data_IF_765644146828
#
_entry.id   IF_765644146828
#
_cell.length_a   1.000
_cell.length_b   1.000
_cell.length_c   1.000
_cell.angle_alpha   90.00
_cell.angle_beta   90.00
_cell.angle_gamma   90.00
#
_symmetry.space_group_name_H-M   'P 1'
#
loop_
_entity.id
_entity.type
_entity.pdbx_description
1 polymer ?
#
# COMPACT_ATOMS: atom_id res chain seq x y z
N UNK A 1 -28.88 -70.13 -10.82
CA UNK A 1 -28.63 -69.57 -12.22
C UNK A 1 -28.49 -67.53 -12.23
N UNK A 2 -30.00 -67.38 -11.79
CA UNK A 2 -29.99 -65.94 -11.16
C UNK A 2 -28.94 -65.35 -10.68
N UNK A 3 -28.53 -66.22 -9.53
CA UNK A 3 -27.35 -65.60 -7.95
C UNK A 3 -26.41 -65.43 -8.57
N UNK A 4 -25.89 -66.56 -9.43
CA UNK A 4 -24.39 -66.60 -10.24
C UNK A 4 -24.63 -65.73 -11.37
N UNK A 5 -25.69 -65.33 -11.99
CA UNK A 5 -25.74 -64.19 -12.70
C UNK A 5 -25.59 -62.74 -12.43
N UNK A 6 -26.29 -62.49 -11.13
CA UNK A 6 -26.28 -61.26 -10.83
C UNK A 6 -24.84 -60.92 -9.85
N UNK A 7 -24.35 -62.17 -9.12
CA UNK A 7 -22.94 -62.30 -9.17
C UNK A 7 -21.90 -62.13 -9.82
N UNK A 8 -22.22 -62.60 -11.17
CA UNK A 8 -21.11 -62.24 -12.30
C UNK A 8 -21.10 -60.71 -12.60
N UNK A 9 -22.45 -59.99 -13.01
CA UNK A 9 -22.78 -58.68 -13.33
C UNK A 9 -22.18 -57.57 -12.24
N UNK A 10 -22.53 -58.26 -10.82
CA UNK A 10 -21.65 -57.33 -9.62
C UNK A 10 -20.60 -57.03 -9.99
N UNK A 11 -19.35 -58.33 -10.51
CA UNK A 11 -17.88 -58.21 -10.85
C UNK A 11 -17.58 -57.36 -11.51
N UNK A 12 -18.61 -57.52 -13.01
CA UNK A 12 -18.21 -56.65 -13.96
C UNK A 12 -18.73 -55.01 -13.70
N UNK A 13 -19.43 -54.62 -12.63
CA UNK A 13 -19.94 -53.54 -12.64
C UNK A 13 -18.87 -52.64 -11.62
N UNK A 14 -17.88 -53.52 -10.91
CA UNK A 14 -16.95 -53.63 -9.77
C UNK A 14 -15.64 -52.85 -10.62
N UNK A 15 -15.97 -53.90 -11.63
CA UNK A 15 -14.59 -53.51 -12.75
C UNK A 15 -15.06 -52.31 -13.88
N UNK A 16 -15.87 -51.87 -13.76
CA UNK A 16 -16.02 -50.22 -14.03
C UNK A 16 -16.84 -50.60 -15.71
N UNK A 17 -17.53 -51.60 -15.39
CA UNK A 17 -18.62 -52.37 -16.90
C UNK A 17 -19.59 -52.25 -16.02
N UNK A 18 -20.59 -51.11 -15.64
CA UNK A 18 -21.90 -50.81 -15.37
C UNK A 18 -22.67 -50.95 -16.30
N UNK A 19 -22.71 -50.41 -17.76
CA UNK A 19 -23.33 -50.98 -19.04
C UNK A 19 -23.34 -52.11 -18.96
N UNK A 20 -22.57 -53.03 -19.08
CA UNK A 20 -22.34 -54.70 -19.47
C UNK A 20 -22.78 -55.23 -18.27
N UNK A 21 -23.06 -54.64 -17.28
CA UNK A 21 -23.81 -55.45 -16.09
C UNK A 21 -24.68 -55.51 -16.34
N UNK A 22 -25.86 -54.29 -16.54
CA UNK A 22 -26.99 -53.61 -16.69
C UNK A 22 -27.26 -54.52 -17.83
N UNK A 23 -26.90 -54.56 -19.23
CA UNK A 23 -27.10 -55.45 -20.41
C UNK A 23 -27.34 -57.21 -20.02
N UNK A 24 -26.22 -57.40 -18.95
CA UNK A 24 -26.29 -58.42 -19.32
C UNK A 24 -27.52 -59.32 -18.52
N UNK A 25 -28.03 -58.36 -17.36
CA UNK A 25 -29.04 -58.77 -16.21
C UNK A 25 -30.29 -58.40 -17.49
N UNK A 26 -30.52 -57.99 -17.89
CA UNK A 26 -31.80 -57.62 -19.17
C UNK A 26 -32.11 -58.24 -19.31
N UNK A 27 -30.67 -59.20 -20.04
CA UNK A 27 -31.25 -60.45 -21.15
C UNK A 27 -31.76 -61.52 -20.37
N UNK A 28 -31.60 -61.56 -19.15
CA UNK A 28 -32.21 -62.46 -18.27
C UNK A 28 -33.64 -63.26 -17.97
N UNK A 29 -34.21 -63.78 -18.56
CA UNK A 29 -35.56 -64.56 -18.53
C UNK A 29 -35.15 -65.78 -17.81
N UNK A 30 -36.76 -66.20 -17.08
CA UNK A 30 -37.61 -65.35 -16.07
C UNK A 30 -36.73 -64.27 -15.16
N UNK A 31 -38.05 -63.58 -14.95
CA UNK A 31 -37.84 -62.38 -14.05
C UNK A 31 -37.44 -62.62 -12.88
N UNK A 32 -36.10 -63.19 -11.99
CA UNK A 32 -35.72 -63.14 -10.15
C UNK A 32 -35.54 -62.11 -9.96
N UNK A 33 -36.42 -61.60 -8.68
CA UNK A 33 -36.02 -60.68 -7.42
C UNK A 33 -35.01 -60.32 -7.56
N UNK A 34 -33.89 -60.94 -7.01
CA UNK A 34 -32.33 -61.26 -7.19
C UNK A 34 -31.49 -60.19 -8.19
N UNK A 35 -32.13 -60.66 -9.27
CA UNK A 35 -31.97 -59.78 -10.81
C UNK A 35 -32.46 -58.17 -11.05
N UNK A 36 -33.66 -58.34 -10.47
CA UNK A 36 -34.71 -57.33 -9.99
C UNK A 36 -33.91 -56.08 -9.15
N UNK A 37 -34.03 -56.19 -8.24
CA UNK A 37 -33.08 -56.55 -7.34
C UNK A 37 -31.30 -55.47 -8.42
N UNK A 38 -30.80 -55.91 -8.27
CA UNK A 38 -29.80 -55.53 -8.78
C UNK A 38 -29.21 -55.02 -10.27
N UNK A 39 -30.44 -55.20 -10.89
CA UNK A 39 -30.72 -54.24 -12.26
C UNK A 39 -31.27 -52.58 -11.38
N UNK A 40 -32.26 -52.82 -10.66
CA UNK A 40 -32.68 -51.46 -9.87
C UNK A 40 -31.72 -50.41 -9.31
N UNK A 41 -30.77 -51.55 -8.42
CA UNK A 41 -29.26 -50.97 -8.12
C UNK A 41 -28.17 -50.03 -9.12
N UNK A 42 -28.01 -51.18 -9.79
CA UNK A 42 -27.17 -50.48 -11.20
C UNK A 42 -27.92 -49.14 -11.96
N UNK A 43 -28.80 -49.09 -12.06
CA UNK A 43 -29.73 -47.90 -12.82
C UNK A 43 -29.28 -46.99 -11.74
N UNK A 44 -29.93 -47.53 -10.75
CA UNK A 44 -29.85 -46.05 -9.66
C UNK A 44 -27.93 -45.31 -9.62
N UNK A 45 -27.23 -46.14 -9.71
CA UNK A 45 -25.58 -45.45 -9.55
C UNK A 45 -25.51 -45.15 -11.10
N UNK A 46 -25.97 -45.66 -12.42
CA UNK A 46 -25.71 -45.03 -13.52
C UNK A 46 -26.48 -43.41 -13.56
N UNK A 47 -27.56 -43.30 -13.21
CA UNK A 47 -27.78 -42.01 -13.36
C UNK A 47 -27.49 -41.27 -12.16
N UNK A 48 -27.01 -41.54 -11.16
CA UNK A 48 -26.07 -40.72 -10.14
C UNK A 48 -25.14 -40.70 -10.96
N UNK A 49 -24.24 -41.14 -11.52
CA UNK A 49 -23.07 -41.11 -12.19
C UNK A 49 -23.04 -39.96 -13.59
N UNK A 50 -24.47 -40.21 -14.01
CA UNK A 50 -24.74 -39.55 -15.42
C UNK A 50 -25.04 -38.11 -14.67
N UNK A 51 -25.55 -37.33 -13.99
CA UNK A 51 -25.94 -36.69 -12.81
C UNK A 51 -24.70 -35.83 -12.13
N UNK A 52 -23.95 -36.69 -11.60
CA UNK A 52 -22.63 -36.00 -11.56
C UNK A 52 -21.54 -35.53 -12.53
N UNK A 53 -21.27 -36.28 -13.69
CA UNK A 53 -20.96 -35.85 -15.10
C UNK A 53 -21.88 -34.23 -15.34
N UNK A 54 -22.98 -34.43 -15.97
CA UNK A 54 -23.22 -32.77 -16.49
C UNK A 54 -23.28 -31.99 -15.38
N UNK A 55 -23.23 -32.24 -14.08
CA UNK A 55 -23.43 -31.07 -12.59
C UNK A 55 -21.49 -30.46 -13.18
N UNK A 56 -20.46 -31.67 -13.17
CA UNK A 56 -19.25 -31.24 -13.15
C UNK A 56 -19.17 -30.35 -15.01
N UNK A 57 -19.86 -30.91 -16.09
CA UNK A 57 -19.51 -30.08 -17.13
C UNK A 57 -20.40 -28.73 -16.74
N UNK A 58 -21.06 -28.71 -16.59
CA UNK A 58 -22.01 -26.84 -16.34
C UNK A 58 -20.91 -26.22 -15.14
N UNK A 59 -20.40 -26.98 -14.36
CA UNK A 59 -19.22 -26.14 -13.24
C UNK A 59 -18.28 -25.40 -14.37
N UNK A 60 -17.26 -26.88 -15.47
CA UNK A 60 -16.54 -25.92 -15.84
C UNK A 60 -16.91 -25.60 -16.65
N UNK A 61 -17.83 -24.95 -17.55
CA UNK A 61 -18.45 -23.72 -18.48
C UNK A 61 -18.61 -22.58 -17.81
N UNK A 62 -19.53 -22.61 -16.51
CA UNK A 62 -19.49 -21.72 -15.66
C UNK A 62 -17.96 -20.98 -14.77
N UNK A 63 -17.33 -21.61 -15.13
CA UNK A 63 -15.80 -21.47 -14.61
C UNK A 63 -15.38 -20.61 -15.85
N UNK A 64 -15.16 -20.79 -17.23
CA UNK A 64 -14.64 -20.54 -17.90
C UNK A 64 -15.01 -19.09 -18.63
N UNK A 65 -17.12 -19.22 -18.38
CA UNK A 65 -18.04 -18.10 -18.71
C UNK A 65 -17.31 -16.80 -17.56
N UNK A 66 -16.60 -17.11 -16.40
CA UNK A 66 -16.39 -16.18 -15.52
C UNK A 66 -17.26 -16.23 -14.63
N UNK A 67 -18.16 -17.07 -14.50
CA UNK A 67 -19.37 -17.10 -13.11
C UNK A 67 -18.33 -17.81 -12.05
N UNK A 68 -17.19 -18.05 -12.05
CA UNK A 68 -16.56 -18.67 -10.71
C UNK A 68 -17.33 -19.46 -9.59
N UNK A 69 -18.11 -18.53 -8.82
CA UNK A 69 -18.18 -18.63 -7.81
C UNK A 69 -19.62 -19.47 -7.96
N UNK A 70 -20.47 -19.62 -8.85
CA UNK A 70 -21.52 -20.24 -9.32
C UNK A 70 -21.05 -21.38 -9.47
N UNK A 71 -19.72 -21.71 -10.13
CA UNK A 71 -19.41 -22.81 -10.55
C UNK A 71 -18.67 -23.86 -9.49
N UNK A 72 -18.44 -23.52 -8.50
CA UNK A 72 -18.07 -23.74 -7.54
C UNK A 72 -19.48 -23.92 -6.27
N UNK A 73 -20.33 -23.43 -6.48
CA UNK A 73 -21.40 -22.95 -5.49
C UNK A 73 -22.53 -24.43 -6.03
N UNK A 74 -22.28 -25.03 -7.70
CA UNK A 74 -23.12 -26.18 -8.05
C UNK A 74 -22.35 -27.13 -7.50
N UNK A 75 -20.79 -27.38 -7.51
CA UNK A 75 -20.55 -28.81 -7.12
C UNK A 75 -20.55 -28.79 -5.91
N UNK A 76 -20.72 -27.91 -4.57
CA UNK A 76 -20.71 -27.93 -3.36
C UNK A 76 -21.82 -28.35 -3.18
N UNK A 77 -22.87 -27.66 -3.53
CA UNK A 77 -24.54 -28.32 -3.51
C UNK A 77 -25.07 -29.86 -3.88
N UNK A 78 -24.09 -30.61 -5.01
CA UNK A 78 -24.35 -31.82 -5.35
C UNK A 78 -24.03 -33.05 -4.37
N UNK A 79 -25.61 -33.36 -4.30
CA UNK A 79 -25.78 -34.43 -3.18
C UNK A 79 -26.60 -36.03 -3.56
N UNK A 80 -26.00 -36.99 -3.33
CA UNK A 80 -24.79 -37.13 -2.39
C UNK A 80 -23.51 -37.24 -3.18
N UNK A 81 -22.56 -36.87 -2.34
CA UNK A 81 -21.56 -36.94 -2.76
C UNK A 81 -20.93 -37.72 -3.66
N UNK A 82 -19.73 -37.10 -4.86
CA UNK A 82 -19.84 -37.90 -6.04
C UNK A 82 -18.01 -37.77 -6.54
N UNK A 83 -17.35 -38.93 -6.45
CA UNK A 83 -15.72 -38.69 -6.93
C UNK A 83 -15.84 -37.67 -8.53
N UNK A 84 -16.48 -37.71 -8.69
CA UNK A 84 -16.19 -37.11 -10.77
C UNK A 84 -16.63 -35.74 -10.40
N UNK A 85 -17.44 -35.28 -9.43
CA UNK A 85 -17.95 -33.73 -8.61
C UNK A 85 -16.41 -33.59 -8.05
N UNK A 86 -16.30 -34.08 -6.98
CA UNK A 86 -15.09 -33.96 -6.23
C UNK A 86 -13.76 -33.76 -6.49
N UNK A 87 -13.50 -34.49 -8.16
CA UNK A 87 -12.21 -34.49 -9.04
C UNK A 87 -12.55 -33.07 -9.39
N UNK A 88 -13.54 -32.70 -10.36
CA UNK A 88 -13.69 -31.49 -10.90
C UNK A 88 -13.94 -30.25 -10.16
N UNK A 89 -13.85 -30.26 -8.79
CA UNK A 89 -14.05 -29.10 -7.76
C UNK A 89 -12.15 -28.98 -7.52
N UNK A 90 -11.39 -30.47 -7.57
CA UNK A 90 -10.01 -29.95 -7.23
C UNK A 90 -9.57 -29.34 -8.63
N UNK A 91 -9.82 -30.11 -9.54
CA UNK A 91 -9.50 -29.42 -10.86
C UNK A 91 -9.58 -28.01 -11.01
N UNK A 92 -10.81 -27.43 -10.56
CA UNK A 92 -11.13 -25.81 -10.95
C UNK A 92 -10.11 -25.01 -9.96
N UNK A 93 -10.01 -25.63 -8.90
CA UNK A 93 -9.72 -24.88 -7.23
C UNK A 93 -8.31 -25.01 -7.95
N UNK A 94 -7.05 -25.66 -8.65
CA UNK A 94 -6.13 -25.44 -8.87
C UNK A 94 -6.37 -24.70 -10.24
N UNK A 95 -6.91 -24.62 -11.08
CA UNK A 95 -7.32 -23.72 -11.91
C UNK A 95 -7.04 -21.94 -11.53
N UNK A 96 -7.96 -21.79 -10.53
CA UNK A 96 -8.06 -20.47 -9.85
C UNK A 96 -6.81 -20.33 -9.03
N UNK A 97 -6.46 -21.29 -8.40
CA UNK A 97 -5.09 -20.85 -8.05
C UNK A 97 -4.31 -20.34 -8.61
N UNK A 98 -4.01 -20.82 -10.14
CA UNK A 98 -3.19 -20.45 -11.56
C UNK A 98 -3.58 -18.98 -11.55
N UNK A 99 -5.00 -18.50 -11.83
CA UNK A 99 -5.32 -17.47 -12.15
C UNK A 99 -5.04 -16.76 -11.14
N UNK A 100 -5.65 -16.62 -9.97
CA UNK A 100 -5.22 -15.47 -8.70
C UNK A 100 -3.40 -15.24 -8.61
N UNK A 101 -2.47 -16.72 -8.92
CA UNK A 101 -1.30 -16.29 -8.95
C UNK A 101 -0.85 -15.04 -10.42
N UNK A 102 -1.08 -15.28 -11.69
CA UNK A 102 -1.41 -14.63 -12.48
C UNK A 102 -1.76 -12.73 -12.37
N UNK A 103 -3.13 -13.09 -11.84
CA UNK A 103 -3.55 -11.20 -11.00
C UNK A 103 -2.51 -10.85 -10.11
N UNK A 104 -1.98 -11.00 -9.17
CA UNK A 104 -1.37 -11.16 -8.12
C UNK A 104 0.09 -10.65 -8.49
N UNK A 105 0.65 -11.27 -9.67
CA UNK A 105 1.75 -11.36 -10.35
C UNK A 105 1.55 -9.64 -11.02
N UNK A 106 0.85 -9.52 -11.61
CA UNK A 106 0.32 -8.10 -12.46
C UNK A 106 0.12 -7.21 -11.49
N UNK A 107 -0.67 -7.27 -10.53
CA UNK A 107 -0.81 -6.12 -9.22
C UNK A 107 0.43 -5.76 -9.03
N UNK A 108 1.17 -6.57 -8.46
CA UNK A 108 2.87 -6.70 -7.93
C UNK A 108 3.50 -6.05 -9.09
N UNK A 109 3.28 -5.80 -10.05
CA UNK A 109 4.17 -5.31 -10.96
C UNK A 109 3.13 -4.18 -11.10
N UNK A 110 2.34 -3.38 -11.26
CA UNK A 110 1.39 -2.25 -11.01
C UNK A 110 1.88 -1.66 -9.81
N UNK A 111 2.15 -2.07 -8.57
CA UNK A 111 2.83 -1.53 -7.83
C UNK A 111 3.78 -1.00 -7.71
N UNK A 112 5.04 -1.70 -8.43
CA UNK A 112 6.17 -1.89 -8.62
C UNK A 112 6.39 -0.33 -9.08
N UNK A 113 5.49 -0.08 -10.36
CA UNK A 113 5.33 0.72 -11.28
C UNK A 113 4.88 2.06 -10.87
N UNK A 114 4.35 2.00 -9.57
CA UNK A 114 4.10 3.29 -8.96
C UNK A 114 2.48 3.39 -9.02
N UNK A 115 1.81 2.69 -9.33
CA UNK A 115 0.35 2.44 -9.65
C UNK A 115 -0.58 1.63 -8.78
N UNK A 116 -0.54 1.93 -7.38
CA UNK A 116 -1.13 1.20 -6.49
C UNK A 116 -2.58 1.54 -6.61
N UNK A 117 -3.22 1.98 -6.81
CA UNK A 117 -4.37 2.54 -6.79
C UNK A 117 -5.51 1.39 -7.75
N UNK A 118 -4.51 1.27 -9.11
CA UNK A 118 -5.01 0.27 -10.10
C UNK A 118 -4.61 -0.82 -9.90
N UNK A 119 -3.40 -1.45 -9.38
CA UNK A 119 -2.96 -2.94 -8.51
C UNK A 119 -4.15 -3.41 -7.53
N UNK A 120 -5.08 -2.47 -6.49
CA UNK A 120 -6.13 -2.79 -5.98
C UNK A 120 -6.90 -2.60 -6.08
N UNK A 121 -7.35 -1.99 -7.25
CA UNK A 121 -8.46 -1.64 -7.72
C UNK A 121 -8.74 -3.23 -8.87
N UNK A 122 -7.76 -3.60 -9.80
CA UNK A 122 -7.42 -5.00 -10.42
C UNK A 122 -7.51 -6.32 -9.35
N UNK A 123 -7.03 -6.52 -8.27
CA UNK A 123 -7.40 -7.38 -7.16
C UNK A 123 -8.95 -7.68 -6.97
N UNK A 124 -9.16 -6.06 -6.41
CA UNK A 124 -11.11 -5.92 -6.35
C UNK A 124 -11.79 -7.04 -7.51
N UNK A 125 -11.09 -6.29 -8.75
CA UNK A 125 -12.02 -6.92 -9.51
C UNK A 125 -12.11 -8.73 -9.29
N UNK A 126 -11.05 -9.08 -9.15
CA UNK A 126 -11.45 -11.04 -8.68
C UNK A 126 -12.47 -11.30 -7.67
N UNK A 127 -13.49 -11.56 -8.73
CA UNK A 127 -14.88 -11.88 -7.84
C UNK A 127 -14.70 -12.95 -7.29
N UNK A 128 -14.15 -13.85 -7.70
CA UNK A 128 -13.80 -15.36 -6.86
C UNK A 128 -13.16 -15.42 -5.33
N UNK A 129 -13.45 -15.87 -4.50
CA UNK A 129 -12.83 -15.93 -3.50
C UNK A 129 -11.90 -16.74 -3.47
N UNK A 130 -10.25 -16.09 -2.99
CA UNK A 130 -9.05 -16.83 -3.26
C UNK A 130 -8.06 -16.09 -2.15
N UNK A 131 -8.17 -17.09 -1.17
CA UNK A 131 -6.76 -16.78 -0.40
C UNK A 131 -5.82 -15.60 -0.74
N UNK A 132 -4.79 -16.56 -1.84
CA UNK A 132 -3.61 -15.54 -2.54
C UNK A 132 -3.80 -13.84 -2.49
N UNK A 133 -4.95 -13.73 -3.20
CA UNK A 133 -6.02 -12.56 -3.89
C UNK A 133 -6.12 -11.27 -2.66
N UNK A 134 -7.07 -11.73 -1.81
CA UNK A 134 -7.01 -11.58 -0.08
C UNK A 134 -6.23 -10.67 0.43
N UNK A 135 -5.39 -11.75 0.55
CA UNK A 135 -3.61 -11.22 1.31
C UNK A 135 -3.41 -10.50 0.96
N UNK A 136 -2.99 -10.68 -0.92
CA UNK A 136 -2.11 -9.42 -1.68
C UNK A 136 -2.90 -8.22 -1.84
N UNK A 137 -4.09 -8.14 -1.88
CA UNK A 137 -4.64 -7.19 -1.52
C UNK A 137 -4.87 -6.36 -0.16
N UNK A 138 -5.34 -6.52 0.91
CA UNK A 138 -4.96 -6.28 1.69
C UNK A 138 -3.49 -6.00 2.22
N UNK A 139 -2.46 -6.42 1.67
CA UNK A 139 -1.18 -6.22 1.51
C UNK A 139 -1.01 -4.93 0.87
N UNK A 140 -1.57 -5.08 -0.24
CA UNK A 140 -1.47 -3.26 -1.46
C UNK A 140 -1.90 -2.26 -0.54
N UNK A 141 -3.38 -2.46 0.12
CA UNK A 141 -4.58 -1.34 0.72
C UNK A 141 -3.41 -0.69 1.87
N UNK A 142 -2.70 -1.73 2.48
CA UNK A 142 -1.81 -1.14 3.69
C UNK A 142 -0.76 -0.69 3.27
N UNK A 143 -0.08 -0.69 1.68
CA UNK A 143 0.84 0.39 1.55
C UNK A 143 0.05 1.81 0.87
N UNK A 144 -0.87 1.58 0.01
CA UNK A 144 -1.36 2.62 -0.41
C UNK A 144 -2.20 3.41 0.82
N UNK A 145 -2.56 2.69 2.13
CA UNK A 145 -2.98 3.82 2.93
C UNK A 145 -2.26 4.65 3.67
N UNK A 146 -0.87 3.90 3.84
CA UNK A 146 1.10 4.45 4.72
C UNK A 146 1.40 5.36 3.41
N UNK A 147 1.36 5.36 2.07
CA UNK A 147 1.44 6.25 1.10
C UNK A 147 0.82 7.28 1.42
N UNK A 148 -0.96 7.37 1.34
CA UNK A 148 -1.54 8.35 0.90
C UNK A 148 -0.77 9.45 2.20
N UNK A 149 -0.83 8.51 3.69
CA UNK A 149 -0.81 9.17 4.74
C UNK A 149 0.52 10.42 4.95
N UNK A 150 1.63 9.69 4.17
CA UNK A 150 2.94 10.02 4.02
C UNK A 150 2.74 11.62 3.42
N UNK A 151 1.91 11.29 2.11
CA UNK A 151 1.37 12.63 1.26
C UNK A 151 0.80 13.56 2.13
N UNK A 152 -0.10 13.57 2.73
CA UNK A 152 -0.95 13.98 3.40
C UNK A 152 0.31 14.83 4.67
N UNK A 153 0.97 14.44 5.01
CA UNK A 153 1.78 14.93 6.53
C UNK A 153 2.71 15.45 5.58
N UNK A 154 3.56 15.00 4.23
CA UNK A 154 4.42 16.40 3.70
C UNK A 154 3.15 17.73 3.13
N UNK A 155 1.97 17.28 2.64
CA UNK A 155 1.44 18.93 2.39
C UNK A 155 1.12 19.62 3.44
N UNK A 156 0.92 19.06 4.69
CA UNK A 156 1.07 19.47 5.76
C UNK A 156 2.23 19.88 6.72
N UNK A 157 2.83 19.59 6.10
CA UNK A 157 4.40 19.68 6.68
C UNK A 157 4.31 21.56 6.00
N UNK A 158 4.51 20.95 4.56
CA UNK A 158 4.80 22.49 3.77
C UNK A 158 4.24 23.59 4.20
N UNK A 159 2.88 23.37 4.36
CA UNK A 159 1.67 24.23 5.15
C UNK A 159 2.25 24.86 5.69
N UNK A 160 2.54 24.17 7.28
CA UNK A 160 3.17 24.26 8.63
C UNK A 160 4.52 25.21 8.03
N UNK A 161 5.19 25.09 7.38
CA UNK A 161 6.75 25.71 7.14
C UNK A 161 6.28 27.17 6.47
N UNK A 162 4.99 27.26 5.21
CA UNK A 162 4.78 28.31 4.63
C UNK A 162 4.21 29.39 5.49
N UNK A 163 3.83 29.01 6.76
CA UNK A 163 3.21 29.83 7.32
C UNK A 163 4.31 30.68 8.66
N UNK A 164 5.89 30.00 8.28
CA UNK A 164 7.10 30.27 8.94
C UNK A 164 7.19 29.05 10.48
N UNK A 165 6.24 28.57 10.29
CA UNK A 165 6.94 27.51 11.68
C UNK A 165 7.44 26.00 11.21
N UNK A 166 8.49 26.66 10.95
CA UNK A 166 10.09 25.62 10.23
C UNK A 166 10.25 24.57 11.45
N UNK A 167 10.34 24.81 12.65
CA UNK A 167 10.53 23.23 13.42
C UNK A 167 9.57 22.49 13.41
N UNK A 168 8.35 22.94 13.49
CA UNK A 168 6.90 22.42 13.56
C UNK A 168 7.09 21.37 12.29
N UNK A 169 7.11 21.88 11.02
CA UNK A 169 7.14 20.96 9.69
C UNK A 169 8.43 20.18 10.23
N UNK A 170 9.36 20.29 10.26
CA UNK A 170 10.38 19.21 10.61
C UNK A 170 9.98 18.49 11.31
N UNK A 171 9.21 18.91 12.54
CA UNK A 171 9.38 17.28 13.74
C UNK A 171 7.61 16.68 12.69
N UNK A 172 7.17 17.11 12.40
CA UNK A 172 5.98 16.41 11.59
C UNK A 172 6.68 15.33 10.57
N UNK A 173 7.67 15.90 9.83
CA UNK A 173 8.07 14.67 8.98
C UNK A 173 8.99 13.81 9.97
N UNK A 174 9.99 14.23 10.32
CA UNK A 174 10.57 13.71 11.48
C UNK A 174 9.82 12.25 12.07
N UNK A 175 8.98 12.54 12.54
CA UNK A 175 8.15 11.55 13.19
C UNK A 175 7.75 10.68 12.59
N UNK A 176 6.92 10.54 11.14
CA UNK A 176 7.05 9.90 10.11
C UNK A 176 7.14 8.59 10.34
N UNK A 177 6.68 7.55 10.23
CA UNK A 177 6.77 6.38 9.73
C UNK A 177 6.17 5.52 8.24
N UNK A 178 6.76 4.86 8.11
CA UNK A 178 8.38 4.88 7.94
C UNK A 178 8.66 6.14 6.92
N UNK A 179 9.89 6.81 7.91
CA UNK A 179 10.84 7.54 6.99
C UNK A 179 11.12 8.25 5.67
N UNK A 180 11.60 7.04 5.02
CA UNK A 180 11.89 7.07 3.97
C UNK A 180 10.56 7.26 2.68
N UNK A 181 9.25 7.37 3.15
CA UNK A 181 8.49 8.05 2.55
C UNK A 181 8.68 9.39 2.02
N UNK A 182 9.18 9.86 3.29
CA UNK A 182 8.59 11.59 3.83
C UNK A 182 10.43 11.91 3.23
N UNK A 183 11.38 11.39 2.96
CA UNK A 183 12.96 11.63 3.19
C UNK A 183 13.38 12.71 2.01
N UNK A 184 12.67 12.63 0.64
CA UNK A 184 13.04 13.44 0.00
C UNK A 184 12.12 14.67 0.31
N UNK A 185 11.10 14.65 0.52
CA UNK A 185 10.28 16.07 1.08
C UNK A 185 10.76 16.77 2.41
N UNK A 186 11.56 15.72 3.28
CA UNK A 186 12.48 16.53 4.25
C UNK A 186 13.95 17.32 3.81
N UNK A 187 14.09 16.27 2.60
CA UNK A 187 15.60 17.15 2.16
C UNK A 187 15.22 18.14 1.47
N UNK A 188 14.11 18.47 0.71
CA UNK A 188 13.39 19.78 -0.02
C UNK A 188 13.40 20.47 0.93
N UNK A 189 12.29 20.55 1.69
CA UNK A 189 11.68 21.23 2.85
C UNK A 189 13.52 21.73 3.66
N UNK A 190 14.45 21.00 4.04
CA UNK A 190 15.31 21.98 4.69
C UNK A 190 16.40 22.62 3.60
N UNK A 191 16.11 22.50 2.04
CA UNK A 191 16.77 23.53 1.03
C UNK A 191 15.60 24.76 1.44
N UNK A 192 14.44 24.61 1.00
CA UNK A 192 13.74 25.86 1.35
C UNK A 192 13.68 26.40 2.31
N UNK A 193 13.95 25.91 3.48
CA UNK A 193 13.97 26.80 4.70
C UNK A 193 15.60 27.66 4.57
N UNK A 194 17.12 27.09 3.79
CA UNK A 194 18.16 27.38 3.92
C UNK A 194 17.68 28.43 3.02
N UNK A 195 17.51 28.57 2.09
CA UNK A 195 17.08 29.48 1.32
C UNK A 195 16.32 30.71 1.27
N UNK A 196 15.19 30.27 2.21
CA UNK A 196 14.72 31.21 2.92
C UNK A 196 15.47 32.14 4.05
N UNK A 197 15.62 31.55 4.63
CA UNK A 197 17.10 32.30 6.42
C UNK A 197 17.89 33.12 5.51
N UNK A 198 18.37 32.56 4.77
CA UNK A 198 19.40 33.66 3.77
C UNK A 198 19.06 34.93 3.50
N UNK A 199 18.13 34.89 2.61
CA UNK A 199 16.85 35.79 2.32
C UNK A 199 16.96 36.48 3.45
N UNK A 200 15.98 36.32 4.31
CA UNK A 200 15.61 36.97 5.35
C UNK A 200 16.90 37.66 6.23
N UNK A 201 17.94 37.30 6.16
CA UNK A 201 19.32 37.12 7.21
C UNK A 201 19.60 38.68 5.96
N UNK A 202 20.10 38.29 4.51
CA UNK A 202 20.56 39.43 3.63
C UNK A 202 19.73 40.58 3.91
N UNK A 203 18.19 40.34 4.17
CA UNK A 203 17.44 41.87 3.97
C UNK A 203 17.77 42.56 5.33
N UNK A 204 17.69 41.84 6.45
CA UNK A 204 17.81 42.12 7.52
C UNK A 204 19.39 42.47 7.99
N UNK A 205 20.45 42.19 7.05
CA UNK A 205 21.97 42.86 6.75
C UNK A 205 21.64 44.43 6.27
N UNK A 206 20.96 44.76 5.29
CA UNK A 206 20.91 45.50 4.46
C UNK A 206 20.01 46.69 5.12
N UNK A 207 18.95 46.21 5.98
CA UNK A 207 18.27 47.35 6.93
C UNK A 207 19.35 47.77 7.79
N UNK A 208 20.23 47.01 8.51
CA UNK A 208 20.99 47.25 9.25
C UNK A 208 22.39 48.33 8.84
N UNK A 209 22.35 48.16 7.47
CA UNK A 209 23.68 48.55 7.11
C UNK A 209 23.29 50.19 6.82
N UNK A 210 21.93 50.25 6.24
CA UNK A 210 21.32 51.63 6.09
C UNK A 210 20.94 52.45 7.25
N UNK A 211 21.05 51.34 8.74
CA UNK A 211 20.83 51.90 9.77
C UNK A 211 19.86 52.11 10.46
N UNK A 212 18.87 50.91 9.63
CA UNK A 212 17.13 50.82 10.43
C UNK A 212 17.59 49.38 10.95
N UNK A 213 17.76 49.44 12.38
CA UNK A 213 18.70 48.61 13.07
C UNK A 213 17.23 47.82 13.79
N UNK A 214 15.74 48.49 14.07
CA UNK A 214 14.75 48.25 14.69
C UNK A 214 14.17 47.65 13.64
N UNK A 215 13.68 48.09 12.15
CA UNK A 215 13.63 46.80 10.69
C UNK A 215 14.14 45.61 10.45
N UNK A 216 15.80 45.33 10.52
CA UNK A 216 16.11 44.55 10.61
C UNK A 216 15.87 43.62 11.83
N UNK A 217 15.42 43.97 12.92
CA UNK A 217 15.34 43.24 14.08
C UNK A 217 13.84 42.32 13.63
N UNK A 218 13.14 43.47 13.39
CA UNK A 218 11.60 42.67 13.14
C UNK A 218 11.76 41.82 12.00
N UNK A 219 12.94 42.26 10.76
CA UNK A 219 12.86 41.21 9.98
C UNK A 219 13.17 39.81 10.30
N UNK A 220 14.25 39.61 11.13
CA UNK A 220 14.91 38.94 11.80
C UNK A 220 14.35 37.44 12.51
N UNK A 221 12.89 38.81 13.36
CA UNK A 221 12.09 37.94 14.40
C UNK A 221 10.80 37.14 13.44
N UNK A 222 10.44 37.64 12.41
CA UNK A 222 9.58 37.07 11.81
C UNK A 222 9.95 35.50 10.80
N UNK A 223 11.44 35.52 10.71
CA UNK A 223 11.80 34.16 10.53
C UNK A 223 11.83 33.39 11.66
N UNK A 224 10.78 32.33 11.92
CA UNK A 224 10.17 31.44 13.33
C UNK A 224 11.28 29.94 12.75
N UNK A 225 12.48 29.79 12.80
CA UNK A 225 12.89 28.38 12.31
C UNK A 225 14.46 28.72 12.72
N UNK A 226 15.18 28.98 13.89
CA UNK A 226 16.64 28.41 14.45
C UNK A 226 17.57 28.65 13.08
N UNK A 227 17.29 29.60 12.52
CA UNK A 227 18.22 29.41 11.11
C UNK A 227 19.75 30.15 11.83
N UNK A 228 21.32 29.94 11.18
CA UNK A 228 22.10 30.17 11.38
C UNK A 228 22.77 31.23 11.13
N UNK A 229 22.31 31.73 9.89
CA UNK A 229 22.31 32.93 9.32
C UNK A 229 21.93 34.17 9.76
N UNK A 230 20.50 33.27 10.50
CA UNK A 230 19.28 34.67 10.83
C UNK A 230 19.78 35.12 11.93
N UNK A 231 20.28 33.91 13.24
CA UNK A 231 21.20 34.15 14.29
C UNK A 231 22.54 34.82 14.09
N UNK A 232 23.40 34.56 13.49
CA UNK A 232 24.41 35.41 13.30
C UNK A 232 24.46 36.92 13.63
N UNK A 233 22.99 37.51 11.91
CA UNK A 233 22.56 38.85 11.78
C UNK A 233 22.15 39.52 13.11
N UNK A 234 21.19 38.49 13.93
CA UNK A 234 20.68 39.15 14.83
C UNK A 234 21.51 39.89 16.09
N UNK A 235 22.85 38.56 16.32
CA UNK A 235 23.50 38.82 17.23
C UNK A 235 24.87 40.21 16.99
N UNK A 236 24.78 40.68 15.50
CA UNK A 236 25.71 41.17 15.29
C UNK A 236 24.55 42.69 14.87
N UNK A 237 23.49 42.72 14.78
CA UNK A 237 22.47 43.88 14.62
C UNK A 237 22.19 44.24 16.34
N UNK A 238 21.94 43.33 17.59
CA UNK A 238 21.89 43.46 19.07
C UNK A 238 23.41 43.85 19.46
N UNK A 239 24.29 43.79 18.88
CA UNK A 239 25.55 44.15 19.41
C UNK A 239 25.89 45.59 18.88
N UNK A 240 25.01 46.10 17.75
CA UNK A 240 24.78 47.70 17.15
C UNK A 240 24.12 48.62 17.83
N UNK A 241 23.05 47.95 18.46
CA UNK A 241 22.22 48.95 19.11
C UNK A 241 22.61 48.81 20.75
N UNK A 242 22.97 48.19 21.14
CA UNK A 242 23.93 48.25 22.26
C UNK A 242 25.61 49.02 22.41
N UNK A 243 25.94 49.22 21.19
CA UNK A 243 26.83 50.10 21.55
C UNK A 243 27.22 51.01 21.74
N UNK A 244 28.33 51.61 22.80
CA UNK A 244 28.03 52.88 23.40
C UNK A 244 28.27 54.27 21.96
N UNK A 245 27.29 55.30 22.33
CA UNK A 245 27.61 56.50 21.94
C UNK A 245 29.40 56.74 21.33
N UNK A 246 29.32 57.02 19.71
CA UNK A 246 31.20 57.18 19.71
C UNK A 246 31.25 58.45 20.67
N UNK A 247 32.59 58.33 21.11
CA UNK A 247 33.24 59.52 21.71
C UNK A 247 33.53 60.51 20.70
N UNK A 248 32.96 61.88 20.60
CA UNK A 248 33.37 62.91 19.92
C UNK A 248 34.33 63.14 20.14
N UNK A 249 35.40 62.85 18.59
CA UNK A 249 37.08 63.70 19.03
C UNK A 249 36.87 65.06 19.31
N UNK A 250 37.10 65.46 20.31
CA UNK A 250 38.50 66.26 20.45
C UNK A 250 38.03 67.70 20.51
N UNK A 251 37.45 68.89 22.04
CA UNK A 251 37.43 69.59 22.41
C UNK A 251 38.43 70.18 23.43
N UNK A 252 39.27 70.82 22.50
CA UNK A 252 40.33 71.71 23.40
C UNK A 252 40.92 72.00 24.66
N UNK A 253 42.22 71.26 24.58
CA UNK A 253 42.97 71.54 26.26
C UNK A 253 43.53 72.41 26.10
N UNK A 254 43.48 73.41 27.20
CA UNK A 254 43.50 75.20 27.64
C UNK A 254 45.24 75.17 27.41
N UNK A 255 45.54 76.15 26.36
CA UNK A 255 46.91 76.74 26.34
C UNK A 255 47.60 76.95 27.86
N UNK A 256 48.61 76.20 28.47
CA UNK A 256 49.47 76.60 29.33
C UNK A 256 50.77 77.62 28.97
N UNK A 257 50.25 79.27 29.45
CA UNK A 257 51.54 80.24 29.28
C UNK A 257 52.52 79.90 30.15
N UNK A 258 53.46 78.83 29.73
CA UNK A 258 54.61 79.18 30.05
C UNK A 258 55.97 79.86 29.26
N UNK A 259 55.74 81.20 29.93
CA UNK A 259 56.82 81.87 29.58
C UNK A 259 58.47 81.51 30.45
N UNK A 260 59.10 81.80 29.74
CA UNK A 260 60.50 81.18 29.57
C UNK A 260 61.22 81.99 30.40
N UNK A 261 61.62 82.02 31.72
CA UNK A 261 62.88 82.57 32.13
C UNK A 261 63.92 82.70 31.05
N UNK A 262 65.68 83.29 31.60
CA UNK A 262 66.47 83.75 32.37
C UNK A 262 66.90 84.52 31.84
N UNK A 263 68.29 85.02 32.34
CA UNK A 263 69.38 85.07 33.60
C UNK A 263 69.67 86.35 34.22
N UNK A 264 70.78 85.74 35.49
CA UNK A 264 72.20 86.51 35.85
C UNK A 264 72.18 87.83 36.62
N UNK A 265 72.66 88.28 37.60
CA UNK A 265 73.49 88.52 38.66
C UNK A 265 73.55 88.61 40.24
#
# INVERSE_FOLDING_TARGET
QAEALALSARTRAENGDLDGAITALEGFTPSHETVRVALAEFRGRLGSREAARRTAERAAQLFEEGERFDAFRILDEFSPSHEIVDAEAQRLRQELDRLAQVEVNEARRLAADSRLGEAVDRLGAFTAPNALVTAALNELRSELDVRNAAQITVDDARRIASNGEWSRAFILLQNFTPAALVADALEGLRAEWDRDGQVVAQQAQSLADEGDLAGALRELAQFQGDHPAVEAVEAQVVALVNAPPPSEPGTTAPLERGTTDPPVN
#
